data_IF_561507784575
#
_entry.id   IF_561507784575
#
_cell.length_a   1.000
_cell.length_b   1.000
_cell.length_c   1.000
_cell.angle_alpha   90.00
_cell.angle_beta   90.00
_cell.angle_gamma   90.00
#
_symmetry.space_group_name_H-M   'P 1'
#
loop_
_entity.id
_entity.type
_entity.pdbx_description
1 polymer ?
#
# COMPACT_ATOMS: atom_id res chain seq x y z
N UNK A 1 -6.50 -15.54 25.27
CA UNK A 1 -7.59 -15.98 24.60
C UNK A 1 -6.73 -16.97 23.55
N UNK A 2 -7.75 -18.19 23.53
CA UNK A 2 -7.76 -19.20 22.52
C UNK A 2 -8.50 -18.63 21.60
N UNK A 3 -7.90 -19.30 20.06
CA UNK A 3 -8.88 -18.53 18.77
C UNK A 3 -8.60 -19.88 17.84
N UNK A 4 -9.64 -20.85 17.62
CA UNK A 4 -9.61 -22.02 16.52
C UNK A 4 -9.61 -20.90 15.40
N UNK A 5 -8.87 -21.43 14.40
CA UNK A 5 -8.45 -21.34 12.84
C UNK A 5 -8.83 -22.38 12.39
N UNK A 6 -9.71 -21.74 11.37
CA UNK A 6 -10.30 -23.38 10.25
C UNK A 6 -9.27 -23.04 8.76
N UNK A 7 -8.47 -24.12 8.27
CA UNK A 7 -7.85 -24.24 7.36
C UNK A 7 -8.34 -24.88 6.54
N UNK A 8 -8.55 -24.49 5.28
CA UNK A 8 -9.33 -25.65 3.99
C UNK A 8 -8.40 -26.56 4.38
N UNK A 9 -9.17 -27.73 3.67
CA UNK A 9 -8.60 -29.40 3.79
C UNK A 9 -7.47 -29.75 3.24
N UNK A 10 -7.36 -29.31 1.81
CA UNK A 10 -6.34 -29.09 1.42
C UNK A 10 -4.83 -28.61 1.76
N UNK A 11 -4.87 -27.09 2.09
CA UNK A 11 -3.92 -26.81 2.69
C UNK A 11 -3.54 -27.16 4.27
N UNK A 12 -4.88 -27.92 4.59
CA UNK A 12 -4.13 -28.14 6.28
C UNK A 12 -3.43 -29.94 6.48
N UNK A 13 -3.84 -30.45 5.03
CA UNK A 13 -3.10 -31.59 4.68
C UNK A 13 -1.93 -31.28 4.41
N UNK A 14 -1.39 -30.20 3.85
CA UNK A 14 0.18 -29.66 3.06
C UNK A 14 0.60 -29.27 4.32
N UNK A 15 0.05 -28.17 5.11
CA UNK A 15 0.67 -27.56 5.98
C UNK A 15 1.65 -28.77 7.46
N UNK A 16 0.34 -29.73 7.03
CA UNK A 16 0.75 -31.32 8.28
C UNK A 16 2.10 -32.03 7.72
N UNK A 17 1.69 -31.90 6.43
CA UNK A 17 2.85 -32.96 5.95
C UNK A 17 3.88 -32.48 5.76
N UNK A 18 4.08 -31.15 6.01
CA UNK A 18 5.43 -30.28 5.82
C UNK A 18 5.88 -30.19 7.23
N UNK A 19 5.59 -30.65 8.77
CA UNK A 19 5.50 -30.03 9.25
C UNK A 19 5.86 -28.64 9.75
N UNK A 20 4.93 -27.81 9.47
CA UNK A 20 4.82 -26.70 9.96
C UNK A 20 4.95 -25.71 11.18
N UNK A 21 5.46 -25.30 11.77
CA UNK A 21 5.16 -24.41 12.91
C UNK A 21 4.10 -23.50 12.99
N UNK A 22 2.94 -23.99 12.99
CA UNK A 22 1.67 -23.04 12.26
C UNK A 22 1.19 -22.12 13.21
N UNK A 23 1.38 -22.22 14.36
CA UNK A 23 1.04 -21.17 15.38
C UNK A 23 1.99 -20.37 15.83
N UNK A 24 3.38 -20.69 15.15
CA UNK A 24 4.02 -19.65 15.18
C UNK A 24 3.77 -19.21 14.07
N UNK A 25 4.02 -19.59 12.62
CA UNK A 25 3.29 -18.16 11.39
C UNK A 25 2.29 -17.59 11.65
N UNK A 26 1.12 -18.30 12.46
CA UNK A 26 0.26 -17.36 12.45
C UNK A 26 0.15 -16.33 13.32
N UNK A 27 1.25 -16.42 14.37
CA UNK A 27 1.13 -15.48 15.45
C UNK A 27 1.76 -14.53 14.89
N UNK A 28 3.46 -14.45 13.91
CA UNK A 28 4.15 -13.36 13.58
C UNK A 28 3.17 -12.83 12.22
N UNK A 29 2.46 -13.53 11.40
CA UNK A 29 2.03 -13.03 10.82
C UNK A 29 0.03 -12.45 10.89
N UNK A 30 -0.26 -12.80 12.28
CA UNK A 30 -0.90 -11.77 12.93
C UNK A 30 -0.55 -10.44 13.17
N UNK A 31 0.68 -10.36 13.96
CA UNK A 31 1.66 -9.37 14.35
C UNK A 31 2.17 -8.09 13.59
N UNK A 32 2.18 -8.50 12.56
CA UNK A 32 2.88 -8.15 10.97
C UNK A 32 1.14 -7.30 10.65
N UNK A 33 0.41 -7.95 10.37
CA UNK A 33 -0.94 -7.57 10.05
C UNK A 33 -1.11 -6.39 10.91
N UNK A 34 -1.29 -6.28 12.67
CA UNK A 34 -1.80 -5.35 13.20
C UNK A 34 -0.93 -4.48 13.29
N UNK A 35 0.44 -4.73 13.36
CA UNK A 35 1.82 -3.34 12.80
C UNK A 35 1.22 -2.64 12.08
N UNK A 36 0.80 -3.35 10.81
CA UNK A 36 0.65 -2.97 8.92
C UNK A 36 -0.63 -1.67 9.21
N UNK A 37 -2.06 -2.09 9.95
CA UNK A 37 -2.73 -1.48 10.14
C UNK A 37 -2.78 -0.34 11.13
N UNK A 38 -1.76 -0.74 12.15
CA UNK A 38 -1.58 0.86 12.77
C UNK A 38 -1.01 1.65 12.38
N UNK A 39 0.40 1.00 11.50
CA UNK A 39 0.81 2.24 11.13
C UNK A 39 0.26 2.83 9.66
N UNK A 40 -0.96 1.91 8.98
CA UNK A 40 -1.69 3.27 8.26
C UNK A 40 -2.61 3.81 9.16
N UNK A 41 -3.36 3.25 9.78
CA UNK A 41 -3.85 4.35 10.51
C UNK A 41 -3.19 5.69 11.54
N UNK A 42 -1.83 5.21 11.88
CA UNK A 42 -1.60 6.64 12.17
C UNK A 42 -1.29 7.76 10.97
N UNK A 43 -0.99 7.08 9.60
CA UNK A 43 -0.73 7.36 8.04
C UNK A 43 -1.90 8.60 7.96
N UNK A 44 -3.14 7.76 8.44
CA UNK A 44 -4.73 8.58 8.19
C UNK A 44 -5.07 9.00 9.14
N UNK A 45 -4.49 9.36 10.73
CA UNK A 45 -5.06 9.73 11.70
C UNK A 45 -5.84 11.28 11.18
N UNK A 46 -4.95 12.17 10.20
CA UNK A 46 -5.59 13.28 10.31
C UNK A 46 -5.95 13.53 8.09
N UNK A 47 -6.89 12.98 7.89
CA UNK A 47 -6.98 12.53 6.37
C UNK A 47 -7.36 14.38 5.55
N UNK A 48 -7.09 14.18 4.47
CA UNK A 48 -6.99 15.44 3.77
C UNK A 48 -7.61 14.91 2.02
N UNK A 49 -8.17 16.28 2.13
CA UNK A 49 -8.63 16.16 0.31
C UNK A 49 -7.91 17.05 -0.56
N UNK A 50 -7.26 16.34 -1.39
CA UNK A 50 -6.25 16.79 -2.47
C UNK A 50 -7.23 16.50 -3.72
N UNK A 51 -6.80 18.03 -3.75
CA UNK A 51 -7.70 18.05 -5.88
C UNK A 51 -6.42 17.89 -6.28
N UNK A 52 -6.66 17.22 -7.15
CA UNK A 52 -6.21 16.44 -8.21
C UNK A 52 -6.50 16.75 -9.93
N UNK A 53 -5.35 17.64 -10.78
CA UNK A 53 -5.82 17.85 -12.59
C UNK A 53 -5.48 16.22 -13.06
N UNK A 54 -6.57 15.54 -13.80
CA UNK A 54 -6.82 14.35 -14.25
C UNK A 54 -7.17 14.43 -15.97
N UNK A 55 -6.64 13.91 -16.54
CA UNK A 55 -6.96 14.03 -18.01
C UNK A 55 -7.70 12.48 -18.65
N UNK A 56 -8.89 12.37 -19.05
CA UNK A 56 -9.80 10.89 -19.73
C UNK A 56 -8.52 10.74 -21.47
N UNK A 57 -9.01 9.59 -21.71
CA UNK A 57 -8.80 9.17 -22.84
C UNK A 57 -9.08 9.61 -23.87
N UNK A 58 -10.35 10.78 -23.65
CA UNK A 58 -11.10 11.25 -25.11
C UNK A 58 -10.24 13.12 -24.84
N UNK A 59 -9.61 13.22 -23.89
CA UNK A 59 -8.47 14.46 -23.43
C UNK A 59 -9.42 15.45 -23.21
N UNK A 60 -10.01 14.82 -21.98
CA UNK A 60 -10.97 16.57 -21.03
C UNK A 60 -10.33 15.72 -19.63
N UNK A 61 -10.54 16.66 -19.63
CA UNK A 61 -9.64 17.64 -18.56
C UNK A 61 -10.52 17.42 -16.83
N UNK A 62 -11.06 17.11 -16.01
CA UNK A 62 -11.33 17.65 -14.90
C UNK A 62 -10.63 17.79 -13.52
N UNK A 63 -10.99 17.80 -12.05
CA UNK A 63 -10.51 17.55 -10.88
C UNK A 63 -10.66 16.67 -10.33
N UNK A 64 -9.96 15.43 -10.02
CA UNK A 64 -10.00 14.58 -9.17
C UNK A 64 -10.38 14.95 -7.73
N UNK A 65 -10.80 14.38 -6.73
CA UNK A 65 -10.69 14.67 -5.43
C UNK A 65 -10.54 13.04 -5.05
N UNK A 66 -9.22 12.94 -3.73
CA UNK A 66 -8.65 11.88 -3.10
C UNK A 66 -8.96 12.43 -1.73
N UNK A 67 -9.65 11.62 -0.78
CA UNK A 67 -9.53 11.94 0.42
C UNK A 67 -8.74 10.98 0.93
N UNK A 68 -7.37 11.50 1.54
CA UNK A 68 -6.35 10.34 2.75
C UNK A 68 -5.48 11.45 2.59
N UNK A 69 -3.97 10.38 2.54
CA UNK A 69 -2.77 11.03 3.11
C UNK A 69 -2.07 11.50 2.17
N UNK A 70 -1.08 12.50 1.89
CA UNK A 70 0.47 11.83 0.86
C UNK A 70 1.26 10.91 1.59
N UNK A 71 1.83 10.22 0.49
CA UNK A 71 2.81 9.24 1.67
C UNK A 71 4.04 9.10 1.30
N UNK A 72 3.81 9.79 -0.01
CA UNK A 72 5.23 10.21 -1.16
C UNK A 72 5.29 10.78 -1.79
N UNK A 73 5.89 12.08 -2.50
CA UNK A 73 6.16 12.59 -3.58
C UNK A 73 7.52 12.56 -3.95
N UNK A 74 7.77 12.49 -5.89
CA UNK A 74 8.66 12.88 -6.07
C UNK A 74 8.77 13.65 -7.32
N UNK A 75 9.55 14.54 -7.01
CA UNK A 75 9.71 16.46 -7.37
C UNK A 75 10.04 16.10 -8.93
N UNK A 76 11.05 15.16 -9.27
CA UNK A 76 11.75 14.49 -10.28
C UNK A 76 11.03 14.50 -11.25
N UNK A 77 10.20 13.44 -11.15
CA UNK A 77 9.05 12.68 -11.76
C UNK A 77 7.77 13.48 -11.63
N UNK A 78 7.37 14.33 -10.97
CA UNK A 78 6.40 14.95 -10.70
C UNK A 78 5.50 14.33 -10.53
N UNK A 79 5.80 12.76 -9.20
CA UNK A 79 4.79 12.08 -8.89
C UNK A 79 4.49 12.07 -7.62
N UNK A 80 2.81 12.10 -7.69
CA UNK A 80 2.67 12.18 -5.54
C UNK A 80 1.76 11.00 -5.64
N UNK A 81 2.01 10.42 -4.87
CA UNK A 81 1.39 9.13 -3.86
C UNK A 81 0.74 9.08 -3.08
N UNK A 82 -0.48 8.82 -3.19
CA UNK A 82 -1.74 8.80 -1.79
C UNK A 82 -2.37 7.48 -1.15
N UNK A 83 -2.49 7.65 0.02
CA UNK A 83 -3.19 6.66 0.94
C UNK A 83 -4.72 7.11 0.97
N UNK A 84 -5.51 6.46 0.54
CA UNK A 84 -7.05 6.66 0.54
C UNK A 84 -7.30 6.30 2.00
N UNK A 85 -8.59 6.86 2.53
CA UNK A 85 -9.36 6.43 3.40
C UNK A 85 -9.78 4.89 3.23
N UNK A 86 -10.04 4.41 2.33
CA UNK A 86 -10.48 3.17 1.68
C UNK A 86 -9.51 1.84 1.42
N UNK A 87 -8.22 2.67 2.14
CA UNK A 87 -6.96 1.98 1.93
C UNK A 87 -6.27 1.55 0.63
N UNK A 88 -6.50 2.29 -0.20
CA UNK A 88 -6.29 2.31 -2.19
C UNK A 88 -5.39 3.23 -1.80
N UNK A 89 -3.89 2.64 -2.67
CA UNK A 89 -3.20 3.62 -3.27
C UNK A 89 -3.36 3.96 -4.69
N UNK A 90 -2.86 5.30 -4.80
CA UNK A 90 -3.28 6.02 -5.74
C UNK A 90 -2.11 6.87 -6.20
N UNK A 91 -1.56 6.66 -7.20
CA UNK A 91 -0.19 7.57 -8.12
C UNK A 91 -0.77 8.31 -9.14
N UNK A 92 -0.82 9.20 -8.95
CA UNK A 92 -0.86 10.85 -9.62
C UNK A 92 0.54 11.22 -9.86
N UNK A 93 0.23 11.26 -11.54
CA UNK A 93 1.30 11.60 -12.40
C UNK A 93 0.87 13.07 -13.10
N UNK A 94 1.61 13.56 -13.09
CA UNK A 94 0.99 14.89 -12.99
C UNK A 94 1.76 15.80 -14.42
N UNK A 95 2.73 14.82 -15.00
CA UNK A 95 3.27 15.39 -16.27
C UNK A 95 2.50 15.12 -17.73
N UNK A 96 1.39 13.74 -17.27
CA UNK A 96 0.65 13.13 -18.09
C UNK A 96 -0.74 13.35 -17.53
N UNK A 97 -1.02 14.27 -16.12
CA UNK A 97 -2.50 14.28 -15.71
C UNK A 97 -3.14 13.27 -15.54
N UNK A 98 -2.66 12.09 -15.21
CA UNK A 98 -3.25 10.86 -15.08
C UNK A 98 -3.09 10.15 -13.75
N UNK A 99 -4.09 9.17 -13.14
CA UNK A 99 -4.01 8.86 -12.33
C UNK A 99 -3.52 7.15 -12.63
N UNK A 100 -3.04 6.44 -11.13
CA UNK A 100 -3.23 4.94 -11.06
C UNK A 100 -3.22 4.74 -9.76
N UNK A 101 -4.26 3.22 -10.12
CA UNK A 101 -4.40 2.47 -8.48
C UNK A 101 -3.61 1.64 -8.54
N UNK A 102 -2.98 1.56 -7.37
CA UNK A 102 -1.95 0.25 -7.10
C UNK A 102 -2.66 -0.99 -6.83
N UNK A 103 -2.59 -2.08 -7.25
CA UNK A 103 -2.99 -3.30 -7.00
C UNK A 103 -2.09 -4.04 -6.07
N UNK A 104 -0.76 -4.27 -6.49
CA UNK A 104 0.57 -3.95 -5.44
C UNK A 104 1.49 -3.04 -5.06
N UNK A 105 0.94 -2.13 -4.40
CA UNK A 105 1.93 -1.68 -4.28
C UNK A 105 3.22 -1.51 -3.58
N UNK A 106 3.50 -2.69 -2.83
CA UNK A 106 4.53 -3.00 -2.34
C UNK A 106 5.90 -3.57 -3.52
N UNK A 107 5.60 -3.65 -4.49
CA UNK A 107 6.20 -4.13 -6.24
C UNK A 107 6.41 -2.59 -6.93
N UNK A 108 4.86 -2.53 -7.05
CA UNK A 108 4.88 -1.17 -8.32
C UNK A 108 5.13 0.19 -7.80
N UNK A 109 5.45 0.38 -6.89
CA UNK A 109 5.80 2.31 -6.39
C UNK A 109 7.61 1.86 -6.95
N UNK A 110 7.94 0.98 -6.90
CA UNK A 110 9.20 0.91 -7.57
C UNK A 110 9.19 1.60 -8.77
N UNK A 111 8.39 1.49 -9.73
CA UNK A 111 8.34 1.96 -11.30
C UNK A 111 8.16 3.52 -11.58
N UNK A 112 7.72 4.10 -10.14
CA UNK A 112 7.04 5.34 -9.80
C UNK A 112 7.69 6.61 -9.22
N UNK A 113 8.67 5.84 -7.83
CA UNK A 113 9.16 6.87 -6.85
C UNK A 113 11.15 6.06 -6.79
N UNK A 114 11.78 7.25 -6.67
CA UNK A 114 12.96 7.38 -6.25
C UNK A 114 13.37 6.48 -5.08
N UNK A 115 14.23 5.60 -4.82
CA UNK A 115 14.59 4.29 -3.39
C UNK A 115 14.21 5.03 -2.77
N UNK A 116 14.35 6.80 -1.95
CA UNK A 116 14.16 7.51 -0.80
C UNK A 116 12.45 7.44 -0.76
N UNK A 117 11.94 8.07 -1.83
CA UNK A 117 10.43 8.24 -1.85
C UNK A 117 9.60 6.82 -1.71
N UNK A 118 10.24 6.18 -2.58
CA UNK A 118 9.63 4.67 -2.17
C UNK A 118 9.92 3.75 -0.86
N UNK A 119 10.77 4.43 -0.30
CA UNK A 119 10.97 4.42 1.12
C UNK A 119 10.38 4.58 2.27
N UNK A 120 9.85 5.96 2.21
CA UNK A 120 8.76 6.44 2.86
C UNK A 120 7.70 5.75 2.59
N UNK A 121 7.08 5.70 1.51
CA UNK A 121 5.32 5.38 1.33
C UNK A 121 5.20 4.14 1.60
N UNK A 122 6.41 3.27 1.53
CA UNK A 122 5.72 1.82 2.37
C UNK A 122 6.17 1.97 3.65
N UNK A 123 6.72 2.78 4.33
CA UNK A 123 6.98 3.21 6.23
C UNK A 123 5.41 3.39 6.41
N UNK A 124 4.80 4.25 5.43
CA UNK A 124 3.64 4.88 5.29
C UNK A 124 2.28 3.81 5.07
N UNK A 125 2.60 2.95 4.75
CA UNK A 125 1.67 1.57 4.31
C UNK A 125 2.07 0.46 5.64
N UNK A 126 3.35 0.48 6.64
CA UNK A 126 3.40 -0.34 7.95
C UNK A 126 4.33 -1.44 6.82
N UNK A 127 5.40 -0.99 5.69
CA UNK A 127 5.82 -2.10 5.20
C UNK A 127 7.45 -1.79 5.08
N UNK A 128 8.07 -2.90 5.30
CA UNK A 128 9.77 -2.73 5.64
C UNK A 128 10.17 -2.64 4.44
N UNK A 129 10.95 -1.27 3.82
CA UNK A 129 11.50 -1.08 2.35
C UNK A 129 12.74 -1.99 2.04
N UNK A 130 12.51 -2.86 1.19
CA UNK A 130 14.29 -3.57 0.87
C UNK A 130 15.02 -2.76 -0.25
N UNK A 131 15.80 -2.57 -0.42
CA UNK A 131 16.53 -1.99 -1.54
C UNK A 131 18.19 -2.71 -1.74
N UNK A 132 17.97 -2.32 -2.84
CA UNK A 132 19.34 -3.27 -4.02
C UNK A 132 20.21 -2.34 -3.77
N UNK A 133 21.29 -2.55 -2.99
CA UNK A 133 22.77 -1.47 -3.36
C UNK A 133 23.54 -1.75 -4.31
#
# INVERSE_FOLDING_TARGET
MDVACYLPEEIGARAKAADLPFSRLLRDAVTDELERREAMKQTLNEPTVYEVTVEDDDNRTYVGRITGALIASDHRDEVTVYLTTDERVIVHDERDAKYHELRDPVTQLRDWLSDGAYADALRALGETPLIDL
#
